data_IF_591107331266
#
_entry.id   IF_591107331266
#
_cell.length_a   1.000
_cell.length_b   1.000
_cell.length_c   1.000
_cell.angle_alpha   90.00
_cell.angle_beta   90.00
_cell.angle_gamma   90.00
#
_symmetry.space_group_name_H-M   'P 1'
#
loop_
_entity.id
_entity.type
_entity.pdbx_description
1 polymer ?
#
# COMPACT_ATOMS: atom_id res chain seq x y z
N UNK A 1 -3.76 7.24 1.83
CA UNK A 1 -3.90 7.95 0.48
C UNK A 1 -3.83 9.09 -0.17
N UNK A 2 -2.91 8.57 -1.19
CA UNK A 2 -1.81 10.09 -1.87
C UNK A 2 -3.27 10.17 -3.18
N UNK A 3 -3.22 11.31 -3.05
CA UNK A 3 -4.71 11.83 -4.20
C UNK A 3 -4.00 12.94 -5.08
N UNK A 4 -4.40 13.11 -6.37
CA UNK A 4 -4.02 13.76 -7.13
C UNK A 4 -4.47 15.07 -6.91
N UNK A 5 -4.48 16.25 -7.02
CA UNK A 5 -4.78 17.77 -6.41
C UNK A 5 -5.48 18.18 -7.71
N UNK A 6 -7.05 18.76 -7.73
CA UNK A 6 -7.59 19.42 -9.04
C UNK A 6 -6.92 20.88 -9.32
N UNK A 7 -7.72 21.44 -10.08
CA UNK A 7 -7.41 22.81 -10.53
C UNK A 7 -7.62 23.64 -9.68
N UNK A 8 -6.54 24.69 -9.18
CA UNK A 8 -6.33 25.05 -8.02
C UNK A 8 -5.46 24.44 -6.80
N UNK A 9 -5.45 23.14 -6.90
CA UNK A 9 -5.22 22.61 -5.74
C UNK A 9 -5.84 22.16 -4.70
N UNK A 10 -7.64 21.59 -5.25
CA UNK A 10 -8.02 21.33 -4.23
C UNK A 10 -8.60 19.47 -4.63
N UNK A 11 -8.81 19.33 -3.22
CA UNK A 11 -9.53 17.74 -3.21
C UNK A 11 -10.67 17.64 -2.73
N UNK A 12 -11.20 16.49 -3.63
CA UNK A 12 -12.92 15.90 -3.54
C UNK A 12 -12.99 14.71 -2.49
N UNK A 13 -13.18 14.95 -1.62
CA UNK A 13 -14.08 14.13 -0.38
C UNK A 13 -15.73 13.60 -0.76
N UNK A 14 -15.98 12.57 -0.95
CA UNK A 14 -16.95 11.38 -1.09
C UNK A 14 -17.65 10.94 0.75
N UNK A 15 -18.59 10.87 1.30
CA UNK A 15 -18.63 9.93 1.87
C UNK A 15 -20.16 9.51 2.00
N UNK A 16 -20.13 7.77 2.42
CA UNK A 16 -21.66 7.28 1.97
C UNK A 16 -22.60 7.29 3.51
N UNK A 17 -22.29 7.94 4.26
CA UNK A 17 -22.80 7.78 5.56
C UNK A 17 -22.40 9.21 6.00
N UNK A 18 -22.99 10.15 7.18
CA UNK A 18 -22.52 11.43 8.17
C UNK A 18 -21.28 11.19 8.97
N UNK A 19 -20.31 11.67 8.70
CA UNK A 19 -19.30 11.82 9.88
C UNK A 19 -18.62 13.33 9.48
N UNK A 20 -18.16 14.05 10.77
CA UNK A 20 -16.84 14.93 10.41
C UNK A 20 -15.81 14.61 10.06
N UNK A 21 -14.90 15.66 9.11
CA UNK A 21 -13.68 15.10 8.36
C UNK A 21 -12.77 16.59 8.76
N UNK A 22 -12.06 15.98 9.22
CA UNK A 22 -10.53 17.14 8.60
C UNK A 22 -9.39 16.57 8.37
N UNK A 23 -8.52 17.05 7.38
CA UNK A 23 -7.90 16.78 6.51
C UNK A 23 -6.42 17.54 6.69
N UNK A 24 -5.57 16.80 6.62
CA UNK A 24 -3.94 17.59 6.85
C UNK A 24 -3.26 16.33 5.57
N UNK A 25 -2.78 17.48 5.19
CA UNK A 25 -1.78 17.25 3.93
C UNK A 25 -0.13 17.11 4.35
N UNK A 26 0.27 16.28 4.40
CA UNK A 26 1.50 15.65 4.77
C UNK A 26 2.67 15.96 3.94
N UNK A 27 2.27 16.46 2.35
CA UNK A 27 3.23 16.56 1.13
C UNK A 27 2.51 16.26 -0.33
N UNK A 28 3.23 17.54 -1.34
CA UNK A 28 2.64 17.32 -2.61
C UNK A 28 3.67 16.56 -3.35
N UNK A 29 3.56 15.92 -4.18
CA UNK A 29 4.37 15.48 -5.36
C UNK A 29 4.32 16.95 -6.72
N UNK A 30 5.17 17.19 -7.09
CA UNK A 30 5.15 18.19 -8.78
C UNK A 30 5.15 17.24 -9.74
N UNK A 31 4.96 18.20 -11.19
CA UNK A 31 4.87 17.34 -12.60
C UNK A 31 6.13 17.67 -12.84
N UNK A 32 6.03 16.63 -14.16
CA UNK A 32 7.44 16.33 -14.92
C UNK A 32 8.12 17.77 -15.75
N UNK A 33 7.61 19.00 -15.82
CA UNK A 33 8.22 20.05 -15.89
C UNK A 33 9.10 20.81 -15.08
N UNK A 34 8.50 19.93 -13.58
CA UNK A 34 9.32 21.09 -12.40
C UNK A 34 11.08 20.90 -12.85
N UNK A 35 11.99 21.83 -11.91
CA UNK A 35 13.36 21.28 -12.06
C UNK A 35 13.28 20.62 -11.45
N UNK A 36 14.22 19.24 -12.21
CA UNK A 36 14.60 17.65 -11.54
C UNK A 36 15.37 18.29 -10.36
N UNK A 37 14.95 17.50 -9.42
CA UNK A 37 16.00 17.01 -7.86
C UNK A 37 16.06 15.32 -8.04
N UNK A 38 16.81 15.15 -6.68
CA UNK A 38 16.98 13.67 -6.64
C UNK A 38 15.89 12.58 -6.32
N UNK A 39 14.64 13.27 -6.30
CA UNK A 39 13.59 12.34 -6.53
C UNK A 39 12.64 11.61 -7.74
N UNK A 40 12.10 10.41 -7.31
CA UNK A 40 11.05 9.50 -8.38
C UNK A 40 9.84 10.00 -8.73
N UNK A 41 9.90 10.10 -9.99
CA UNK A 41 8.46 10.88 -10.70
C UNK A 41 7.09 9.81 -10.15
N UNK A 42 6.47 10.71 -9.05
CA UNK A 42 5.40 9.35 -8.41
C UNK A 42 4.21 9.82 -9.41
N UNK A 43 3.58 8.43 -10.07
CA UNK A 43 2.89 8.32 -10.68
C UNK A 43 1.56 7.58 -10.06
N UNK A 44 0.52 8.48 -10.09
CA UNK A 44 -1.09 8.23 -9.31
C UNK A 44 -1.71 7.48 -10.32
N UNK A 45 -2.39 6.61 -10.40
CA UNK A 45 -2.94 5.55 -11.05
C UNK A 45 -4.38 5.40 -10.36
N UNK A 46 -5.82 5.07 -10.93
CA UNK A 46 -7.29 4.76 -10.73
C UNK A 46 -6.90 3.49 -9.41
N UNK A 47 -7.20 3.41 -8.17
CA UNK A 47 -6.78 2.75 -6.86
C UNK A 47 -7.39 1.48 -8.17
N UNK A 48 -6.37 0.34 -7.66
CA UNK A 48 -6.60 -1.29 -8.28
C UNK A 48 -6.48 -2.01 -7.08
N UNK A 49 -7.64 -2.87 -6.29
CA UNK A 49 -7.41 -4.27 -5.54
C UNK A 49 -6.14 -4.94 -6.09
N UNK A 50 -5.39 -4.94 -5.83
CA UNK A 50 -4.17 -6.32 -6.33
C UNK A 50 -4.29 -7.32 -5.09
N UNK A 51 -4.28 -7.53 -4.08
CA UNK A 51 -4.82 -8.61 -3.02
C UNK A 51 -5.78 -8.69 -2.65
N UNK A 52 -6.44 -9.64 -2.63
CA UNK A 52 -7.51 -10.36 -1.49
C UNK A 52 -7.78 -11.42 -1.02
N UNK A 53 -7.00 -11.79 0.03
CA UNK A 53 -6.62 -12.69 0.78
C UNK A 53 -7.92 -14.02 0.68
N UNK A 54 -9.16 -13.12 1.00
CA UNK A 54 -10.44 -13.41 1.33
C UNK A 54 -10.89 -14.56 0.16
N UNK A 55 -10.84 -14.02 -1.21
CA UNK A 55 -10.65 -14.30 -2.68
C UNK A 55 -9.83 -15.38 -3.26
N UNK A 56 -8.51 -15.31 -2.30
CA UNK A 56 -7.31 -16.39 -2.34
C UNK A 56 -6.82 -15.68 -3.35
N UNK A 57 -6.52 -14.06 -3.97
CA UNK A 57 -5.73 -13.92 -4.88
C UNK A 57 -5.08 -12.75 -4.26
N UNK A 58 -3.57 -12.80 -4.84
CA UNK A 58 -2.79 -14.02 -5.32
C UNK A 58 -2.43 -15.38 -4.39
N UNK A 59 -2.56 -14.74 -3.02
CA UNK A 59 -2.94 -15.56 -2.14
C UNK A 59 -3.74 -15.51 -0.74
N UNK A 60 -4.30 -17.25 -0.25
CA UNK A 60 -5.03 -17.20 0.64
C UNK A 60 -4.70 -16.41 1.83
N UNK A 61 -5.52 -16.24 2.41
CA UNK A 61 -5.97 -15.99 3.78
C UNK A 61 -4.46 -16.23 4.73
N UNK A 62 -3.91 -14.79 5.36
CA UNK A 62 -2.58 -15.18 5.96
C UNK A 62 -2.85 -16.01 6.95
N UNK A 63 -2.17 -17.48 7.71
CA UNK A 63 -1.36 -17.68 9.17
C UNK A 63 -1.00 -16.84 10.48
N UNK A 64 -1.44 -17.52 11.37
CA UNK A 64 -0.04 -16.31 12.27
C UNK A 64 1.61 -16.82 11.63
N UNK A 65 2.24 -16.04 11.49
CA UNK A 65 3.26 -15.81 11.03
C UNK A 65 3.62 -16.15 9.29
N UNK A 66 2.51 -16.10 9.01
CA UNK A 66 2.67 -16.25 7.66
C UNK A 66 3.17 -15.35 6.29
N UNK A 67 3.14 -15.35 5.19
CA UNK A 67 3.40 -14.69 4.16
C UNK A 67 2.78 -14.66 2.84
N UNK A 68 2.64 -13.52 2.01
CA UNK A 68 1.77 -13.65 0.49
C UNK A 68 2.46 -12.74 0.14
N UNK A 69 2.86 -13.10 -0.98
CA UNK A 69 4.01 -12.12 -2.43
C UNK A 69 3.22 -11.72 -3.30
N UNK A 70 3.43 -10.67 -3.99
CA UNK A 70 2.51 -10.22 -5.01
C UNK A 70 3.12 -9.22 -5.60
N UNK A 71 2.84 -9.50 -7.28
CA UNK A 71 3.88 -8.43 -8.01
C UNK A 71 2.27 -7.86 -8.93
N UNK A 72 1.85 -6.38 -8.11
CA UNK A 72 0.85 -5.65 -8.63
C UNK A 72 0.86 -5.37 -10.33
N UNK A 73 -0.43 -6.14 -10.43
CA UNK A 73 -0.54 -5.78 -12.39
C UNK A 73 -0.78 -4.45 -12.89
N UNK A 74 -1.16 -3.68 -11.46
CA UNK A 74 -1.27 -2.20 -12.56
C UNK A 74 -0.32 -1.06 -12.03
N UNK A 75 1.22 -2.34 -12.13
CA UNK A 75 2.23 -1.09 -12.11
C UNK A 75 3.53 -1.68 -12.63
N UNK A 76 4.41 -0.80 -13.33
CA UNK A 76 5.16 -1.50 -14.20
C UNK A 76 6.41 -1.83 -13.36
N UNK A 77 6.76 -3.05 -14.02
CA UNK A 77 8.02 -3.67 -13.64
C UNK A 77 9.34 -3.08 -13.19
N UNK A 78 9.17 -1.76 -13.64
CA UNK A 78 10.41 -0.92 -13.04
C UNK A 78 10.23 -0.06 -12.20
N UNK A 79 9.44 0.09 -11.59
CA UNK A 79 8.57 0.87 -10.70
C UNK A 79 9.83 0.68 -9.61
N UNK A 80 10.22 1.76 -8.47
CA UNK A 80 11.31 1.84 -7.49
C UNK A 80 10.12 1.11 -6.14
N UNK A 81 8.83 1.47 -6.08
CA UNK A 81 8.10 1.69 -5.05
C UNK A 81 6.43 1.81 -5.18
N UNK A 82 5.58 1.36 -4.71
CA UNK A 82 4.46 1.51 -4.62
C UNK A 82 3.34 2.38 -3.36
N UNK A 83 2.57 3.16 -3.55
CA UNK A 83 1.76 3.86 -2.65
C UNK A 83 0.37 2.75 -2.66
N UNK A 84 0.55 2.22 -1.37
CA UNK A 84 -0.89 1.27 -1.27
C UNK A 84 -1.49 1.35 0.26
N UNK A 85 -3.03 1.06 0.02
CA UNK A 85 -3.97 0.88 0.99
C UNK A 85 -3.48 -0.18 1.36
N UNK A 86 -3.19 -0.82 2.69
CA UNK A 86 -3.03 -2.17 3.50
C UNK A 86 -4.38 -2.23 4.26
N UNK A 87 -5.18 -3.30 4.69
CA UNK A 87 -6.15 -3.51 5.22
C UNK A 87 -6.14 -4.97 5.97
N UNK A 88 -6.18 -4.96 6.92
CA UNK A 88 -6.21 -6.12 8.02
C UNK A 88 -7.52 -6.66 8.11
N UNK A 89 -8.08 -7.61 8.01
CA UNK A 89 -9.36 -8.23 7.99
C UNK A 89 -9.74 -8.82 8.84
N UNK A 90 -10.78 -9.59 9.83
CA UNK A 90 -10.60 -10.83 10.28
C UNK A 90 -9.78 -11.16 10.87
N UNK A 91 -8.80 -10.14 11.75
CA UNK A 91 -8.07 -10.67 12.55
C UNK A 91 -7.77 -11.66 13.61
N UNK A 92 -6.76 -12.31 13.97
CA UNK A 92 -6.96 -13.45 14.72
C UNK A 92 -6.54 -13.41 16.27
N UNK A 93 -5.25 -12.65 16.84
CA UNK A 93 -5.29 -12.05 18.11
C UNK A 93 -4.49 -10.75 17.31
N UNK A 94 -3.96 -9.89 18.45
CA UNK A 94 -3.05 -8.86 18.63
C UNK A 94 -1.86 -9.32 17.41
N UNK A 95 -1.69 -8.06 17.09
CA UNK A 95 -0.27 -8.28 16.14
C UNK A 95 0.27 -7.26 15.02
N UNK A 96 0.74 -7.56 14.18
CA UNK A 96 0.81 -6.76 13.39
C UNK A 96 1.25 -7.17 11.17
N UNK A 97 1.58 -6.78 10.73
CA UNK A 97 1.63 -7.28 9.17
C UNK A 97 2.15 -5.83 8.71
N UNK A 98 3.62 -6.21 7.84
CA UNK A 98 4.36 -5.80 6.93
C UNK A 98 4.36 -5.86 5.24
N UNK A 99 4.37 -4.89 4.23
CA UNK A 99 5.04 -5.07 3.30
C UNK A 99 6.31 -5.14 3.04
N UNK A 100 6.94 -5.83 2.14
CA UNK A 100 8.74 -4.82 1.83
C UNK A 100 8.88 -6.00 0.77
N UNK A 101 10.18 -5.56 0.25
CA UNK A 101 10.73 -6.28 -0.94
C UNK A 101 10.70 -7.83 -0.96
N UNK A 102 10.46 -7.93 -2.09
CA UNK A 102 10.20 -9.75 -2.47
C UNK A 102 11.67 -10.46 -2.41
N UNK A 103 12.53 -9.66 -2.28
CA UNK A 103 13.80 -10.25 -2.71
C UNK A 103 14.33 -10.33 -1.22
N UNK A 104 13.78 -9.50 -0.37
CA UNK A 104 14.26 -9.82 1.32
C UNK A 104 13.91 -11.41 1.55
N UNK A 105 14.75 -12.20 1.84
CA UNK A 105 14.69 -13.37 2.99
C UNK A 105 14.57 -13.39 4.25
N UNK A 106 14.75 -12.12 4.61
CA UNK A 106 14.66 -12.07 6.94
C UNK A 106 13.28 -11.01 6.15
N UNK A 107 12.02 -11.04 7.42
CA UNK A 107 11.35 -10.61 7.84
C UNK A 107 11.56 -9.52 8.31
N UNK A 108 11.03 -8.29 7.98
CA UNK A 108 11.42 -6.45 8.63
C UNK A 108 10.74 -6.67 9.84
N UNK A 109 11.80 -6.24 11.13
CA UNK A 109 10.99 -6.39 12.33
C UNK A 109 10.33 -4.36 12.50
N UNK A 110 9.44 -4.23 11.73
CA UNK A 110 8.62 -3.19 11.61
C UNK A 110 7.15 -3.59 11.05
N UNK A 111 6.18 -2.77 11.65
CA UNK A 111 4.95 -2.18 11.14
C UNK A 111 3.99 -1.54 10.48
N UNK A 112 3.63 -2.15 9.18
CA UNK A 112 2.42 -0.95 8.50
C UNK A 112 1.53 -0.93 8.94
N UNK A 113 1.09 -1.67 9.80
CA UNK A 113 -0.45 -1.78 10.35
C UNK A 113 -0.20 -3.14 11.44
N UNK A 114 -0.95 -2.34 13.29
CA UNK A 114 -1.13 -3.38 13.93
C UNK A 114 -2.69 -3.57 14.05
N UNK A 115 -2.67 -4.76 15.29
CA UNK A 115 -4.35 -5.02 15.46
C UNK A 115 -4.02 -5.08 17.03
N UNK A 116 -4.87 -4.96 17.62
CA UNK A 116 -5.20 -5.25 18.97
C UNK A 116 -6.03 -6.21 20.19
N UNK A 117 -6.59 -7.20 18.91
CA UNK A 117 -7.60 -7.82 19.16
C UNK A 117 -7.76 -8.77 17.72
N UNK A 118 -8.87 -9.99 18.19
CA UNK A 118 -9.54 -10.71 16.86
C UNK A 118 -10.78 -9.59 16.45
N UNK A 119 -11.40 -10.15 14.91
CA UNK A 119 -12.16 -9.46 14.53
C UNK A 119 -12.33 -7.98 14.24
N UNK A 120 -10.96 -7.49 14.11
CA UNK A 120 -10.67 -6.53 13.67
C UNK A 120 -10.88 -5.84 12.04
N UNK A 121 -11.06 -5.19 12.05
CA UNK A 121 -10.64 -4.29 10.28
C UNK A 121 -10.40 -3.23 10.92
N UNK A 122 -8.66 -2.62 10.62
CA UNK A 122 -7.93 -2.00 10.19
C UNK A 122 -7.29 -1.71 8.95
N UNK A 123 -7.28 -0.37 8.98
CA UNK A 123 -6.53 0.13 7.77
C UNK A 123 -5.63 0.81 7.98
N UNK A 124 -4.44 1.03 6.68
CA UNK A 124 -3.01 1.98 6.74
C UNK A 124 -2.59 2.14 5.48
N UNK A 125 -2.24 3.57 5.16
CA UNK A 125 -1.27 3.68 4.12
C UNK A 125 0.31 3.06 4.14
N UNK A 126 0.39 3.04 3.11
CA UNK A 126 2.05 2.31 3.31
C UNK A 126 2.73 2.47 2.00
N UNK A 127 4.22 3.19 2.04
CA UNK A 127 5.11 2.93 0.53
C UNK A 127 5.50 2.11 0.97
N UNK A 128 6.05 0.95 -0.14
CA UNK A 128 6.72 -0.14 0.08
C UNK A 128 7.29 -0.27 -1.17
N UNK A 129 9.21 -0.35 -1.37
CA UNK A 129 9.62 -0.25 -1.93
C UNK A 129 9.84 -1.65 -2.56
N UNK A 130 9.90 -2.00 -3.65
CA UNK A 130 9.55 -3.32 -4.94
C UNK A 130 10.87 -3.91 -4.94
N UNK A 131 10.79 -5.35 -5.32
CA UNK A 131 12.11 -5.78 -5.93
C UNK A 131 12.25 -5.43 -7.18
N UNK A 132 14.11 -5.45 -7.25
CA UNK A 132 14.06 -5.25 -8.94
C UNK A 132 13.45 -5.80 -9.86
N UNK A 133 12.46 -6.92 -9.36
CA UNK A 133 11.47 -7.77 -10.19
C UNK A 133 10.58 -7.13 -10.00
N UNK A 134 9.79 -5.94 -9.35
CA UNK A 134 8.71 -5.68 -9.18
C UNK A 134 7.73 -5.67 -8.18
N UNK A 135 8.31 -6.99 -7.68
CA UNK A 135 7.57 -7.75 -6.31
C UNK A 135 7.59 -7.50 -5.27
N UNK A 136 6.77 -7.57 -4.52
CA UNK A 136 6.59 -7.29 -2.56
C UNK A 136 6.04 -8.52 -1.90
N UNK A 137 6.41 -8.73 -0.68
CA UNK A 137 5.76 -10.02 0.10
C UNK A 137 5.27 -9.12 1.62
N UNK A 138 4.14 -9.53 1.49
CA UNK A 138 3.33 -8.87 2.63
C UNK A 138 3.87 -10.22 4.18
N UNK A 139 4.00 -10.02 5.35
CA UNK A 139 4.11 -10.70 6.40
C UNK A 139 2.42 -10.15 7.23
N UNK A 140 2.48 -11.24 7.93
CA UNK A 140 1.84 -11.08 9.07
C UNK A 140 1.88 -11.97 10.63
N UNK A 141 2.09 -11.41 11.54
CA UNK A 141 2.33 -11.68 12.31
C UNK A 141 1.02 -12.15 13.54
N UNK A 142 -0.31 -12.46 12.76
CA UNK A 142 -1.23 -13.02 13.21
C UNK A 142 -2.14 -13.53 12.12
N UNK A 143 -2.85 -14.24 12.52
CA UNK A 143 -3.90 -14.88 11.31
C UNK A 143 -4.58 -13.70 10.67
N UNK A 144 -5.03 -13.77 9.31
CA UNK A 144 -5.33 -12.46 9.09
C UNK A 144 -6.00 -12.56 7.15
N UNK A 145 -7.04 -11.90 7.04
CA UNK A 145 -7.33 -11.41 5.82
C UNK A 145 -6.59 -10.59 5.50
N UNK A 146 -5.55 -10.40 4.58
CA UNK A 146 -5.24 -9.19 3.86
C UNK A 146 -5.91 -8.65 2.43
N UNK A 147 -6.11 -7.26 2.48
CA UNK A 147 -6.56 -6.41 1.57
C UNK A 147 -5.65 -5.23 1.06
N UNK A 148 -5.48 -5.41 -0.38
CA UNK A 148 -4.64 -4.30 -0.78
C UNK A 148 -4.99 -3.83 -1.59
N UNK A 149 -5.15 -2.05 -1.75
CA UNK A 149 -5.48 -1.07 -2.97
C UNK A 149 -3.90 -0.53 -3.07
N UNK A 150 -4.01 -0.60 -4.05
CA UNK A 150 -2.74 0.14 -5.18
C UNK A 150 -3.34 1.32 -5.67
N UNK A 151 -2.54 2.54 -4.94
CA UNK A 151 -3.23 3.87 -5.77
C UNK A 151 -2.34 4.41 -6.65
N UNK A 152 -0.35 4.38 -6.84
CA UNK A 152 0.42 4.45 -7.43
C UNK A 152 1.54 4.37 -7.40
N UNK A 153 2.28 4.72 -8.03
CA UNK A 153 3.91 4.24 -7.65
C UNK A 153 4.87 5.25 -8.30
N UNK A 154 6.18 4.90 -7.77
CA UNK A 154 7.32 5.87 -8.37
C UNK A 154 8.30 5.06 -9.09
N UNK A 155 8.58 5.87 -10.34
CA UNK A 155 9.62 5.19 -11.21
C UNK A 155 10.70 5.51 -11.15
N UNK A 156 11.77 5.22 -11.62
CA UNK A 156 13.48 5.51 -11.50
C UNK A 156 13.39 6.19 -13.09
N UNK A 157 13.99 7.38 -12.40
CA UNK A 157 13.90 8.50 -13.22
C UNK A 157 14.69 8.25 -15.13
N UNK A 158 13.97 8.01 -15.98
CA UNK A 158 14.55 7.97 -17.61
C UNK A 158 15.73 8.18 -17.86
N UNK A 159 16.69 7.56 -17.84
CA UNK A 159 18.06 8.07 -18.62
C UNK A 159 17.78 9.22 -19.63
#
# INVERSE_FOLDING_TARGET
MIVPVGTGGSVSLSMRHVADVVVDVVGSFTGGSAAVSDDGLYRMIAPTREVDSRLSNPFPRLVAGGSGSDNPASVPDNALAVTQNLIVVNTGATGFSVAYPANLVTVPIVSNINASGSGQTRSAMAITRLSPTGGMTYYSSMAADLVVDTTGYFLSTAG
#
